data_IF_361312191230
#
_entry.id   IF_361312191230
#
_cell.length_a   1.000
_cell.length_b   1.000
_cell.length_c   1.000
_cell.angle_alpha   90.00
_cell.angle_beta   90.00
_cell.angle_gamma   90.00
#
_symmetry.space_group_name_H-M   'P 1'
#
loop_
_entity.id
_entity.type
_entity.pdbx_description
1 polymer ?
#
# COMPACT_ATOMS: atom_id res chain seq x y z
N UNK A 1 -0.52 8.44 -17.19
CA UNK A 1 -1.52 7.68 -16.53
C UNK A 1 -1.07 7.78 -14.89
N UNK A 2 -2.18 8.16 -14.43
CA UNK A 2 -2.62 7.88 -12.68
C UNK A 2 -3.25 6.10 -12.46
N UNK A 3 -2.11 5.69 -11.87
CA UNK A 3 -2.18 4.62 -11.09
C UNK A 3 -2.94 5.09 -9.75
N UNK A 4 -3.58 4.46 -8.93
CA UNK A 4 -3.99 4.17 -7.73
C UNK A 4 -4.10 2.55 -6.99
N UNK A 5 -3.38 2.84 -6.31
CA UNK A 5 -3.13 1.27 -5.30
C UNK A 5 -4.43 1.14 -4.43
N UNK A 6 -5.25 1.13 -4.09
CA UNK A 6 -6.30 0.91 -2.99
C UNK A 6 -5.46 -0.33 -2.15
N UNK A 7 -5.47 -0.16 -0.51
CA UNK A 7 -5.05 -0.97 -0.15
C UNK A 7 -5.83 -1.27 1.32
N UNK A 8 -5.79 -2.18 1.82
CA UNK A 8 -6.51 -2.40 3.21
C UNK A 8 -5.09 -2.53 4.54
N UNK A 9 -5.96 -2.02 5.63
CA UNK A 9 -4.76 -2.01 6.82
C UNK A 9 -3.51 -0.84 6.36
N UNK A 10 -2.28 -1.26 7.44
CA UNK A 10 -1.23 -0.17 7.60
C UNK A 10 -0.16 -1.27 7.07
N UNK A 11 0.65 -0.67 6.50
CA UNK A 11 2.23 -1.59 6.18
C UNK A 11 2.58 -1.42 7.73
N UNK A 12 3.61 -2.19 7.89
CA UNK A 12 3.96 -2.65 9.65
C UNK A 12 5.00 -3.04 9.92
N UNK A 13 5.40 -3.25 8.67
CA UNK A 13 7.32 -3.34 8.32
C UNK A 13 7.95 -2.29 7.88
N UNK A 14 8.92 -2.05 8.45
CA UNK A 14 9.42 -0.83 7.62
C UNK A 14 10.12 -1.05 6.12
N UNK A 15 10.95 -2.69 6.11
CA UNK A 15 11.19 -2.84 4.90
C UNK A 15 10.57 -2.90 3.60
N UNK A 16 9.07 -3.13 3.98
CA UNK A 16 8.16 -3.17 2.97
C UNK A 16 7.96 -1.60 2.79
N UNK A 17 7.49 -0.78 3.35
CA UNK A 17 7.45 1.21 3.05
C UNK A 17 8.60 1.81 2.05
N UNK A 18 10.22 0.57 2.56
CA UNK A 18 11.46 0.94 1.87
C UNK A 18 11.58 0.72 0.36
N UNK A 19 10.66 -0.43 0.46
CA UNK A 19 10.60 -0.88 -1.19
C UNK A 19 9.57 -0.23 -1.77
N UNK A 20 8.11 -0.22 -1.51
CA UNK A 20 7.45 0.71 -2.17
C UNK A 20 8.16 1.83 -2.35
N UNK A 21 8.83 3.08 -1.77
CA UNK A 21 8.95 3.87 -2.04
C UNK A 21 10.33 3.55 -3.12
N UNK A 22 11.14 2.48 -3.16
CA UNK A 22 12.01 2.51 -4.47
C UNK A 22 11.48 2.44 -5.17
N UNK A 23 10.28 1.26 -5.42
CA UNK A 23 9.42 1.03 -6.62
C UNK A 23 8.43 1.95 -7.00
N UNK A 24 8.34 2.97 -6.07
CA UNK A 24 7.43 4.57 -6.55
C UNK A 24 8.55 5.25 -7.06
N UNK A 25 9.79 5.25 -7.00
CA UNK A 25 10.64 6.14 -7.61
C UNK A 25 11.06 5.95 -9.13
N UNK A 26 11.59 4.70 -9.13
CA UNK A 26 11.17 4.07 -11.10
C UNK A 26 9.94 3.88 -11.58
N UNK A 27 8.92 4.47 -10.75
CA UNK A 27 7.82 4.45 -11.93
C UNK A 27 7.26 5.74 -11.77
N UNK A 28 7.87 6.67 -10.83
CA UNK A 28 7.53 7.78 -11.54
C UNK A 28 7.60 9.12 -12.44
N UNK A 29 8.55 8.36 -13.22
CA UNK A 29 8.92 9.42 -14.81
C UNK A 29 7.89 8.67 -15.60
N UNK A 30 7.20 8.30 -15.34
CA UNK A 30 5.79 7.42 -16.38
C UNK A 30 4.94 7.16 -15.96
N UNK A 31 4.54 7.26 -14.54
CA UNK A 31 3.28 7.71 -13.98
C UNK A 31 3.10 8.24 -13.07
N UNK A 32 1.68 8.86 -12.56
CA UNK A 32 2.21 9.29 -11.01
C UNK A 32 1.33 8.33 -10.58
N UNK A 33 1.59 8.14 -8.99
CA UNK A 33 1.28 6.96 -8.25
C UNK A 33 0.68 7.42 -7.06
N UNK A 34 -0.89 6.82 -6.40
CA UNK A 34 -1.27 7.18 -5.35
C UNK A 34 -1.58 6.33 -4.64
N UNK A 35 -1.83 6.36 -3.12
CA UNK A 35 -2.18 5.65 -2.38
C UNK A 35 -3.10 5.93 -1.33
N UNK A 36 -4.06 4.99 -1.29
CA UNK A 36 -4.99 5.22 -0.38
C UNK A 36 -5.45 4.00 0.32
N UNK A 37 -5.12 4.23 1.67
CA UNK A 37 -5.05 2.69 2.54
C UNK A 37 -6.77 3.31 3.29
N UNK A 38 -7.16 1.87 3.44
CA UNK A 38 -8.56 1.24 4.15
C UNK A 38 -8.48 1.28 5.42
N UNK A 39 -9.62 1.24 6.24
CA UNK A 39 -9.04 1.01 7.82
C UNK A 39 -9.55 -0.74 7.32
N UNK A 40 -8.56 -1.48 8.55
CA UNK A 40 -8.64 -2.88 8.60
C UNK A 40 -9.76 -3.31 9.30
N UNK A 41 -10.83 -4.33 9.28
CA UNK A 41 -11.63 -4.83 9.92
C UNK A 41 -11.02 -5.53 11.29
N UNK A 42 -11.06 -5.46 12.15
CA UNK A 42 -10.91 -6.46 12.90
C UNK A 42 -11.15 -7.78 13.15
N UNK A 43 -10.68 -8.87 12.68
CA UNK A 43 -10.66 -10.33 12.50
C UNK A 43 -10.97 -11.23 14.08
N UNK A 44 -12.44 -11.62 13.59
CA UNK A 44 -13.00 -11.96 15.12
C UNK A 44 -11.57 -13.07 15.40
N UNK A 45 -11.67 -13.64 16.31
CA UNK A 45 -11.05 -14.17 17.32
C UNK A 45 -10.88 -15.97 16.98
N UNK A 46 -12.15 -15.67 16.42
CA UNK A 46 -12.82 -17.22 15.73
C UNK A 46 -13.16 -17.11 14.33
N UNK A 47 -12.53 -17.27 13.68
CA UNK A 47 -13.14 -17.92 12.27
C UNK A 47 -13.47 -19.61 12.31
N UNK A 48 -14.99 -19.29 12.61
CA UNK A 48 -15.54 -20.82 12.49
C UNK A 48 -14.90 -21.36 10.79
#
# INVERSE_FOLDING_TARGET
MQITIVAVGKVRESFVEEGLNMYRSRLAPYHSLSFVNLPEERIPARIS
#
